data_IF_593969192616
#
_entry.id   IF_593969192616
#
_cell.length_a   1.000
_cell.length_b   1.000
_cell.length_c   1.000
_cell.angle_alpha   90.00
_cell.angle_beta   90.00
_cell.angle_gamma   90.00
#
_symmetry.space_group_name_H-M   'P 1'
#
loop_
_entity.id
_entity.type
_entity.pdbx_description
1 polymer ?
#
# COMPACT_ATOMS: atom_id res chain seq x y z
N UNK A 1 -14.34 1.87 -0.64
CA UNK A 1 -13.08 1.95 -0.52
C UNK A 1 -12.69 2.40 -1.11
N UNK A 2 -12.95 2.84 -2.13
CA UNK A 2 -12.51 3.88 -3.39
C UNK A 2 -12.33 5.58 -2.75
N UNK A 3 -13.65 5.65 -2.83
CA UNK A 3 -14.42 6.98 -2.56
C UNK A 3 -13.16 7.63 -1.09
N UNK A 4 -13.20 6.49 -0.39
CA UNK A 4 -12.57 7.09 0.71
C UNK A 4 -10.91 7.35 0.61
N UNK A 5 -10.26 6.40 -0.29
CA UNK A 5 -8.73 6.21 -0.07
C UNK A 5 -8.47 7.53 -1.29
N UNK A 6 -10.07 7.89 -2.55
CA UNK A 6 -9.74 8.88 -3.04
C UNK A 6 -9.35 10.78 -2.53
N UNK A 7 -9.93 10.26 -1.12
CA UNK A 7 -9.56 11.52 -0.09
C UNK A 7 -8.78 11.40 1.14
N UNK A 8 -7.80 10.42 0.87
CA UNK A 8 -6.89 9.88 2.38
C UNK A 8 -5.65 10.19 1.88
N UNK A 9 -4.89 10.66 2.78
CA UNK A 9 -3.50 11.09 2.30
C UNK A 9 -2.97 9.83 3.45
N UNK A 10 -3.29 8.63 4.37
CA UNK A 10 -2.34 7.76 4.64
C UNK A 10 -3.74 6.58 4.96
N UNK A 11 -3.59 4.81 4.76
CA UNK A 11 -4.68 4.28 5.09
C UNK A 11 -3.51 3.23 6.31
N UNK A 12 -4.49 3.13 7.28
CA UNK A 12 -3.65 2.38 9.02
C UNK A 12 -4.58 0.91 8.28
N UNK A 13 -3.88 -0.44 7.89
CA UNK A 13 -4.61 -1.56 7.37
C UNK A 13 -3.96 -2.96 7.95
N UNK A 14 -4.36 -3.93 7.91
CA UNK A 14 -3.84 -5.34 7.71
C UNK A 14 -2.90 -5.55 6.45
N UNK A 15 -2.22 -5.77 6.28
CA UNK A 15 -1.24 -6.28 4.90
C UNK A 15 -1.82 -7.14 3.59
N UNK A 16 -3.13 -7.19 3.94
CA UNK A 16 -4.50 -8.28 2.76
C UNK A 16 -3.62 -7.26 1.45
N UNK A 17 -4.00 -8.41 0.76
CA UNK A 17 -3.08 -7.94 -0.47
C UNK A 17 -4.44 -7.25 -2.09
N UNK A 18 -5.84 -7.00 -1.28
CA UNK A 18 -6.81 -6.15 -1.82
C UNK A 18 -6.45 -5.20 -1.47
N UNK A 19 -6.86 -4.85 -0.48
CA UNK A 19 -6.60 -3.51 -0.07
C UNK A 19 -5.41 -2.67 -0.30
N UNK A 20 -4.04 -3.34 -0.47
CA UNK A 20 -2.66 -2.80 -0.76
C UNK A 20 -3.10 -2.63 -2.15
N UNK A 21 -3.81 -3.12 -2.68
CA UNK A 21 -3.20 -3.11 -4.22
C UNK A 21 -4.39 -1.77 -4.64
N UNK A 22 -5.48 -2.17 -3.39
CA UNK A 22 -6.50 -0.58 -4.04
C UNK A 22 -5.92 0.34 -3.64
N UNK A 23 -5.32 0.93 -2.64
CA UNK A 23 -4.52 1.98 -2.04
C UNK A 23 -3.09 2.09 -2.62
N UNK A 24 -2.36 1.27 -3.33
CA UNK A 24 -1.44 1.67 -4.54
C UNK A 24 -2.13 1.91 -5.73
N UNK A 25 -2.78 1.86 -6.17
CA UNK A 25 -3.67 2.39 -7.26
C UNK A 25 -3.82 4.03 -7.31
N UNK A 26 -4.56 4.11 -5.96
CA UNK A 26 -5.20 5.26 -4.98
C UNK A 26 -3.72 6.50 -4.63
N UNK A 27 -2.51 5.50 -5.53
CA UNK A 27 -0.93 6.68 -4.45
C UNK A 27 -1.65 6.67 -2.93
N UNK A 28 -1.99 5.81 -2.41
CA UNK A 28 -2.15 6.39 -0.29
C UNK A 28 -0.78 5.71 -0.21
N UNK A 29 -0.05 6.27 0.64
CA UNK A 29 0.94 5.78 1.17
C UNK A 29 0.11 4.92 2.45
N UNK A 30 1.03 3.43 3.16
CA UNK A 30 0.08 2.37 3.57
C UNK A 30 1.05 2.03 5.02
N UNK A 31 0.05 2.67 6.23
CA UNK A 31 0.58 2.22 8.07
C UNK A 31 0.10 1.06 7.96
N UNK A 32 1.20 -0.32 8.33
CA UNK A 32 0.44 -1.38 8.47
C UNK A 32 0.73 -2.66 9.29
N UNK A 33 0.27 -2.90 9.55
CA UNK A 33 0.06 -3.56 11.40
C UNK A 33 -0.30 -4.92 11.20
N UNK A 34 -0.27 -5.73 12.40
CA UNK A 34 -0.84 -7.07 12.89
C UNK A 34 -0.76 -8.13 11.24
N UNK A 35 0.23 -8.26 10.47
CA UNK A 35 0.02 -9.57 9.64
C UNK A 35 -0.06 -10.39 9.94
N UNK A 36 -0.68 -11.44 9.40
CA UNK A 36 -1.35 -12.54 9.49
C UNK A 36 0.07 -13.79 9.04
N UNK A 37 0.45 -14.12 10.08
CA UNK A 37 2.09 -14.83 9.80
C UNK A 37 1.72 -15.81 8.32
N UNK A 38 2.50 -15.83 7.84
CA UNK A 38 3.61 -16.59 6.50
C UNK A 38 2.04 -16.25 5.01
N UNK A 39 0.94 -15.63 5.62
CA UNK A 39 0.05 -14.88 4.75
C UNK A 39 0.25 -13.80 3.80
N UNK A 40 0.29 -12.64 5.15
CA UNK A 40 0.53 -11.50 4.53
C UNK A 40 2.10 -10.58 4.99
N UNK A 41 3.16 -11.73 5.36
CA UNK A 41 4.15 -11.11 5.66
C UNK A 41 4.73 -10.83 4.28
N UNK A 42 4.65 -11.34 3.47
CA UNK A 42 5.32 -11.42 1.98
C UNK A 42 4.89 -9.90 1.36
N UNK A 43 3.55 -9.56 2.02
CA UNK A 43 3.11 -8.32 1.48
C UNK A 43 3.28 -7.07 1.88
N UNK A 44 3.70 -7.12 3.39
CA UNK A 44 4.37 -6.40 4.31
C UNK A 44 5.84 -6.03 4.03
N UNK A 45 6.84 -7.02 3.36
CA UNK A 45 7.95 -7.03 3.45
C UNK A 45 8.08 -6.30 1.93
N UNK A 46 7.25 -6.71 0.94
CA UNK A 46 7.51 -5.70 -0.04
C UNK A 46 7.01 -4.56 -0.04
N UNK A 47 6.06 -4.08 0.37
CA UNK A 47 5.70 -2.41 0.80
C UNK A 47 6.63 -2.02 1.15
N UNK A 48 7.15 -2.45 2.68
CA UNK A 48 8.15 -1.81 3.22
C UNK A 48 9.58 -1.74 1.65
N UNK A 49 9.78 -2.56 1.44
CA UNK A 49 10.82 -2.86 0.48
C UNK A 49 10.82 -1.28 -1.12
N UNK A 50 9.40 -1.34 -1.30
CA UNK A 50 9.08 -0.28 -2.18
C UNK A 50 9.08 0.96 -1.70
N UNK A 51 9.38 0.61 -0.53
CA UNK A 51 8.76 2.22 0.24
C UNK A 51 7.37 2.53 0.04
N UNK A 52 6.82 2.44 -0.14
CA UNK A 52 4.77 2.41 -0.41
C UNK A 52 4.39 2.28 1.09
N UNK A 53 4.89 1.95 1.83
CA UNK A 53 4.47 1.58 3.43
C UNK A 53 5.43 1.52 4.50
N UNK A 54 5.00 1.35 5.07
CA UNK A 54 5.78 0.73 6.91
C UNK A 54 5.17 -0.16 7.73
N UNK A 55 5.57 -0.84 8.27
CA UNK A 55 4.71 -1.90 9.21
C UNK A 55 5.14 -1.56 10.73
N UNK A 56 4.19 -1.54 11.04
CA UNK A 56 4.23 -1.35 13.05
C UNK A 56 4.56 -2.31 13.35
N UNK A 57 4.84 -2.90 14.74
CA UNK A 57 5.07 -3.73 15.34
C UNK A 57 4.30 -3.50 16.74
N UNK A 58 4.02 -2.75 16.98
CA UNK A 58 3.02 -2.42 18.13
C UNK A 58 2.29 -1.25 18.11
N UNK A 59 0.88 -1.34 18.88
CA UNK A 59 -0.04 -0.61 18.62
C UNK A 59 0.46 1.07 19.41
N UNK A 60 1.41 1.35 19.75
CA UNK A 60 2.00 2.44 20.31
C UNK A 60 3.41 2.96 19.03
N UNK A 61 3.71 1.92 18.33
CA UNK A 61 4.76 2.28 16.82
C UNK A 61 3.44 2.70 16.03
N UNK A 62 1.82 2.57 16.00
CA UNK A 62 1.36 3.05 14.93
C UNK A 62 0.89 4.11 15.45
N UNK A 63 0.87 4.84 16.26
CA UNK A 63 1.22 6.34 17.29
C UNK A 63 2.27 7.40 16.29
N UNK A 64 2.91 6.66 17.14
CA UNK A 64 4.57 7.63 16.65
C UNK A 64 4.93 7.45 15.43
N UNK A 65 4.38 6.57 14.37
CA UNK A 65 5.01 6.83 13.31
C UNK A 65 3.95 8.11 12.60
N UNK A 66 2.32 7.54 13.05
CA UNK A 66 1.40 8.88 12.53
C UNK A 66 1.46 9.98 12.55
N UNK A 67 2.38 10.72 14.23
CA UNK A 67 2.99 11.63 14.42
C UNK A 67 3.78 12.46 13.82
N UNK A 68 4.61 10.80 13.48
CA UNK A 68 6.43 11.72 12.55
C UNK A 68 5.62 11.40 11.07
N UNK A 69 4.74 10.98 10.57
CA UNK A 69 4.36 11.28 8.97
C UNK A 69 3.48 12.90 8.80
N UNK A 70 2.67 13.06 10.29
CA UNK A 70 1.88 14.30 9.96
C UNK A 70 2.92 15.53 10.58
N UNK A 71 4.28 15.39 10.71
CA UNK A 71 5.36 16.50 10.95
C UNK A 71 6.31 16.41 9.93
N UNK A 72 6.29 15.32 9.12
CA UNK A 72 7.57 15.04 7.70
C UNK A 72 6.46 14.94 6.35
N UNK A 73 5.43 16.16 6.37
CA UNK A 73 4.90 16.42 4.92
C UNK A 73 5.75 15.89 3.45
N UNK A 74 7.01 15.89 3.16
CA UNK A 74 7.49 15.44 2.27
C UNK A 74 8.13 13.74 1.96
N UNK A 75 7.66 13.28 3.30
CA UNK A 75 8.39 11.85 3.29
C UNK A 75 7.09 11.30 2.98
N UNK A 76 5.49 11.85 3.67
CA UNK A 76 4.45 11.07 3.00
C UNK A 76 3.82 11.59 1.61
N UNK A 77 4.55 12.42 1.13
CA UNK A 77 4.66 12.74 -0.45
C UNK A 77 5.73 11.49 -1.43
N UNK A 78 6.70 11.62 -0.62
CA UNK A 78 7.94 10.54 -1.49
C UNK A 78 7.19 9.55 -1.16
N UNK A 79 6.11 8.43 -0.21
CA UNK A 79 5.69 7.22 -0.11
C UNK A 79 4.58 7.33 -1.57
N UNK A 80 3.42 8.54 -1.21
CA UNK A 80 2.75 8.88 -2.61
C UNK A 80 3.46 8.42 -3.90
N UNK A 81 4.57 8.95 -3.79
CA UNK A 81 5.25 8.86 -4.88
C UNK A 81 5.70 7.18 -5.50
N UNK A 82 6.43 6.53 -4.77
CA UNK A 82 6.76 5.68 -4.26
C UNK A 82 5.21 3.98 -4.67
N UNK A 83 3.95 4.39 -4.01
CA UNK A 83 3.06 3.82 -3.88
C UNK A 83 2.43 3.69 -5.52
N UNK A 84 2.35 5.06 -6.39
CA UNK A 84 1.93 4.99 -7.54
C UNK A 84 3.03 4.36 -8.86
N UNK A 85 4.56 4.38 -8.17
CA UNK A 85 5.44 3.20 -9.04
C UNK A 85 5.09 2.20 -9.21
N UNK A 86 5.09 1.65 -8.09
CA UNK A 86 4.41 0.11 -8.06
C UNK A 86 3.00 -0.29 -7.91
N UNK A 87 2.16 0.55 -8.47
CA UNK A 87 0.50 -0.05 -8.35
C UNK A 87 0.12 -0.62 -9.88
N UNK A 88 -0.79 -1.23 -10.08
CA UNK A 88 -0.67 -2.16 -11.00
C UNK A 88 -2.05 -1.65 -11.42
N UNK A 89 -2.89 -0.78 -11.81
CA UNK A 89 -4.34 -0.39 -12.54
C UNK A 89 -5.74 -1.03 -13.24
N UNK A 90 -4.64 -2.21 -13.83
CA UNK A 90 -4.99 -2.88 -15.22
C UNK A 90 -4.96 -4.10 -15.23
N UNK A 91 -4.12 -4.53 -14.16
CA UNK A 91 -3.77 -6.29 -13.52
C UNK A 91 -5.05 -6.96 -14.34
N UNK A 92 -6.00 -6.90 -14.01
CA UNK A 92 -7.33 -7.73 -14.17
C UNK A 92 -7.36 -7.80 -15.97
N UNK A 93 -7.14 -6.56 -16.11
CA UNK A 93 -7.49 -6.51 -17.91
C UNK A 93 -6.11 -7.46 -18.49
N UNK A 94 -5.17 -6.83 -18.03
CA UNK A 94 -3.81 -7.67 -18.54
C UNK A 94 -3.65 -9.31 -18.45
N UNK A 95 -4.51 -9.68 -17.42
CA UNK A 95 -4.44 -11.25 -17.20
C UNK A 95 -5.49 -11.72 -17.66
N UNK A 96 -6.40 -11.17 -18.29
CA UNK A 96 -7.34 -11.76 -19.14
C UNK A 96 -6.73 -11.63 -20.55
N UNK A 97 -6.17 -10.58 -21.04
CA UNK A 97 -5.71 -10.68 -22.35
C UNK A 97 -4.30 -11.83 -22.76
N UNK A 98 -4.12 -11.68 -21.42
CA UNK A 98 -2.49 -12.81 -21.41
C UNK A 98 -3.28 -14.27 -21.31
N UNK A 99 -4.28 -14.68 -20.68
CA UNK A 99 -4.63 -15.78 -20.89
C UNK A 99 -5.74 -15.89 -22.38
N UNK A 100 -6.66 -15.12 -23.08
CA UNK A 100 -6.87 -15.29 -23.57
C UNK A 100 -5.80 -15.25 -25.39
N UNK A 101 -4.80 -15.08 -25.06
CA UNK A 101 -3.53 -14.94 -26.25
C UNK A 101 -3.62 -13.69 -26.55
N UNK A 102 -4.34 -12.90 -26.57
CA UNK A 102 -4.56 -11.57 -27.14
C UNK A 102 -3.24 -10.55 -26.83
N UNK A 103 -2.17 -11.04 -26.82
CA UNK A 103 -0.75 -10.45 -27.21
C UNK A 103 -0.33 -9.39 -26.03
N UNK A 104 0.51 -9.16 -25.31
CA UNK A 104 1.60 -8.30 -24.83
C UNK A 104 2.19 -7.54 -26.02
#
# INVERSE_FOLDING_TARGET
MNDFLSVAHLILTKPGGLTISEALVKKVPILMFDPIPYQETENANYIEQQRAGILAKTEEEVADIVEELYDQPFRLEDMRGRAGTISYPHAASHIVDYILGEGI
#
